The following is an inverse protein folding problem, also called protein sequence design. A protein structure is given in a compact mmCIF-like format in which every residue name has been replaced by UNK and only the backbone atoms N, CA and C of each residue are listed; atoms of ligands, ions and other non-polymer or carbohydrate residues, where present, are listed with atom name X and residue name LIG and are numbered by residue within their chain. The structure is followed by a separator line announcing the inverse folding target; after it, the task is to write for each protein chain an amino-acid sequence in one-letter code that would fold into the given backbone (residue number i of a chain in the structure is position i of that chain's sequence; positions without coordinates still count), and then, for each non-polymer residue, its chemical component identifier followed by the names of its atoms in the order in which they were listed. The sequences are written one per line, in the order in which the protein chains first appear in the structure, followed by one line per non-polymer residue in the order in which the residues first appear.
data_IF_667640550586
#
_entry.id   IF_667640550586
#
_cell.length_a   1.000
_cell.length_b   1.000
_cell.length_c   1.000
_cell.angle_alpha   90.00
_cell.angle_beta   90.00
_cell.angle_gamma   90.00
#
_symmetry.space_group_name_H-M   'P 1'
#
loop_
_entity.id
_entity.type
_entity.pdbx_description
1 polymer ?
#
# COMPACT_ATOMS: atom_id res chain seq x y z
N UNK A 1 -46.39 -19.66 66.68
CA UNK A 1 -45.71 -20.70 65.54
C UNK A 1 -44.49 -20.48 65.16
N UNK A 2 -43.20 -21.06 65.19
CA UNK A 2 -42.15 -20.60 64.63
C UNK A 2 -41.94 -18.73 63.55
N UNK A 3 -40.83 -17.96 64.34
CA UNK A 3 -39.85 -17.09 63.79
C UNK A 3 -38.68 -17.39 63.47
N UNK A 4 -38.42 -17.65 62.16
CA UNK A 4 -37.15 -18.57 62.11
C UNK A 4 -36.00 -17.33 62.26
N UNK A 5 -35.11 -17.45 63.25
CA UNK A 5 -33.76 -16.80 64.18
C UNK A 5 -32.78 -17.05 62.91
N UNK A 6 -32.78 -16.67 61.85
CA UNK A 6 -31.68 -16.69 60.92
C UNK A 6 -30.13 -16.68 61.86
N UNK A 7 -29.68 -17.62 62.33
CA UNK A 7 -28.27 -17.71 62.96
C UNK A 7 -27.32 -16.84 62.12
N UNK A 8 -26.86 -16.05 63.34
CA UNK A 8 -26.10 -14.35 63.10
C UNK A 8 -24.52 -15.36 61.99
N UNK A 9 -24.23 -16.49 62.26
CA UNK A 9 -23.14 -17.64 61.58
C UNK A 9 -23.21 -17.38 60.41
N UNK A 10 -24.44 -17.70 59.41
CA UNK A 10 -24.85 -17.44 58.27
C UNK A 10 -24.08 -16.07 57.65
N UNK A 11 -25.28 -15.14 58.08
CA UNK A 11 -24.99 -14.02 57.95
C UNK A 11 -23.70 -13.12 57.82
N UNK A 12 -22.74 -13.58 58.54
CA UNK A 12 -21.39 -13.39 58.60
C UNK A 12 -20.41 -13.74 57.82
N UNK A 13 -20.45 -14.99 57.43
CA UNK A 13 -19.90 -15.53 56.42
C UNK A 13 -20.39 -15.08 55.20
N UNK A 14 -21.87 -14.81 54.59
CA UNK A 14 -21.81 -14.25 53.76
C UNK A 14 -21.57 -12.84 52.93
N UNK A 15 -21.53 -12.35 53.80
CA UNK A 15 -20.88 -10.86 54.15
C UNK A 15 -19.62 -11.02 53.63
N UNK A 16 -18.53 -11.69 54.18
CA UNK A 16 -17.19 -12.16 53.89
C UNK A 16 -17.35 -12.43 52.06
N UNK A 17 -17.92 -13.27 51.66
CA UNK A 17 -17.89 -14.11 50.47
C UNK A 17 -18.65 -12.95 49.29
N UNK A 18 -19.52 -12.07 49.77
CA UNK A 18 -19.84 -10.98 48.95
C UNK A 18 -18.76 -9.63 48.53
N UNK A 19 -17.92 -9.42 49.73
CA UNK A 19 -16.44 -8.89 49.52
C UNK A 19 -15.68 -9.35 48.73
N UNK A 20 -15.57 -10.44 48.52
CA UNK A 20 -14.36 -11.33 48.11
C UNK A 20 -15.21 -11.44 46.25
N UNK A 21 -16.28 -11.74 46.07
CA UNK A 21 -16.97 -11.54 44.77
C UNK A 21 -16.56 -9.69 44.20
N UNK A 22 -16.87 -8.83 45.35
CA UNK A 22 -16.92 -7.36 44.12
C UNK A 22 -14.66 -7.37 44.22
N UNK A 23 -14.12 -7.96 45.23
CA UNK A 23 -13.00 -7.83 44.58
C UNK A 23 -12.59 -8.35 43.44
N UNK A 24 -12.65 -10.05 43.31
CA UNK A 24 -12.75 -10.73 41.88
C UNK A 24 -13.53 -9.99 41.15
N UNK A 25 -14.05 -9.35 40.47
CA UNK A 25 -15.05 -8.22 40.02
C UNK A 25 -14.09 -7.14 39.45
N UNK A 26 -13.59 -6.27 39.90
CA UNK A 26 -12.92 -5.42 40.36
C UNK A 26 -11.86 -5.15 39.31
N UNK A 27 -10.94 -6.82 40.15
CA UNK A 27 -9.67 -7.26 39.28
C UNK A 27 -9.82 -7.76 37.92
N UNK A 28 -11.02 -8.16 37.96
CA UNK A 28 -11.51 -9.01 36.22
C UNK A 28 -11.72 -7.80 34.96
N UNK A 29 -11.76 -6.79 35.82
CA UNK A 29 -12.65 -5.39 34.81
C UNK A 29 -10.97 -4.57 34.86
N UNK A 30 -10.41 -4.80 35.62
CA UNK A 30 -8.80 -4.06 35.23
C UNK A 30 -7.97 -5.44 34.14
N UNK A 31 -8.30 -6.39 34.16
CA UNK A 31 -7.66 -7.28 33.54
C UNK A 31 -7.89 -7.16 31.59
N UNK A 32 -8.89 -6.62 31.47
CA UNK A 32 -9.37 -6.35 30.46
C UNK A 32 -9.62 -5.78 29.23
N UNK A 33 -9.10 -4.49 29.90
CA UNK A 33 -8.66 -2.78 29.15
C UNK A 33 -6.88 -3.29 28.51
N UNK A 34 -6.77 -4.08 27.27
CA UNK A 34 -5.79 -3.95 26.32
C UNK A 34 -6.35 -2.80 25.50
N UNK A 35 -5.05 -1.72 26.00
CA UNK A 35 -4.88 -0.31 24.86
C UNK A 35 -4.20 -0.96 23.92
N UNK A 36 -4.89 -0.54 22.52
CA UNK A 36 -3.87 -0.59 21.54
C UNK A 36 -3.29 0.58 21.37
N UNK A 37 -1.97 1.00 21.65
CA UNK A 37 -1.73 2.34 20.94
C UNK A 37 -1.21 2.08 19.38
N UNK A 38 -1.60 2.88 18.43
CA UNK A 38 -1.44 2.73 17.61
C UNK A 38 -0.59 4.00 17.00
N UNK A 39 0.52 4.09 16.42
CA UNK A 39 1.43 5.36 16.37
C UNK A 39 1.37 5.38 14.96
N UNK A 40 1.07 6.34 14.16
CA UNK A 40 0.58 6.58 12.87
C UNK A 40 1.57 7.61 12.66
N UNK A 41 2.40 7.66 11.43
CA UNK A 41 3.74 8.45 11.45
C UNK A 41 3.43 8.93 9.84
N UNK A 42 2.79 10.25 9.84
CA UNK A 42 2.99 10.72 8.60
C UNK A 42 3.85 11.62 8.17
N UNK A 43 4.67 11.22 7.05
CA UNK A 43 6.25 11.47 6.69
C UNK A 43 5.13 12.58 5.51
N UNK A 44 5.10 13.94 5.89
CA UNK A 44 5.10 14.84 4.93
C UNK A 44 6.04 15.07 4.03
N UNK A 45 6.24 14.02 2.65
CA UNK A 45 6.91 14.16 1.53
C UNK A 45 6.44 15.43 0.76
N UNK A 46 7.25 16.46 1.26
CA UNK A 46 7.65 17.74 0.29
C UNK A 46 8.02 17.24 -0.77
N UNK A 47 7.16 17.10 -2.32
CA UNK A 47 7.94 16.65 -2.81
C UNK A 47 8.05 17.72 -3.88
N UNK A 48 9.34 18.18 -4.46
CA UNK A 48 9.84 18.93 -4.57
C UNK A 48 8.85 19.23 -5.90
N UNK A 49 8.42 19.77 -7.18
CA UNK A 49 8.13 19.50 -7.92
C UNK A 49 8.84 19.59 -8.81
N UNK A 50 8.71 18.42 -9.93
CA UNK A 50 10.11 17.86 -11.19
C UNK A 50 10.44 18.72 -11.57
N UNK A 51 11.81 19.05 -11.11
CA UNK A 51 12.72 20.24 -11.65
C UNK A 51 12.24 19.57 -13.33
N UNK A 52 12.18 20.56 -13.76
CA UNK A 52 11.65 20.12 -15.16
C UNK A 52 13.53 19.39 -16.05
N UNK A 53 13.43 18.51 -16.42
CA UNK A 53 14.46 17.25 -16.51
C UNK A 53 15.09 18.64 -17.97
N UNK A 54 16.19 19.37 -17.82
CA UNK A 54 16.77 20.25 -18.93
C UNK A 54 17.09 19.34 -20.10
N UNK A 55 15.99 19.13 -20.62
CA UNK A 55 15.95 17.94 -21.82
C UNK A 55 17.53 17.49 -21.50
N UNK A 56 17.31 16.25 -20.50
CA UNK A 56 18.66 16.14 -20.08
C UNK A 56 18.07 14.81 -21.12
N UNK A 57 19.90 15.03 -22.36
CA UNK A 57 20.49 14.40 -23.35
C UNK A 57 20.90 13.05 -22.40
N UNK A 58 19.86 12.55 -21.87
CA UNK A 58 19.89 11.02 -21.49
C UNK A 58 21.54 10.67 -22.25
N UNK A 59 22.13 10.24 -21.51
CA UNK A 59 23.53 9.43 -21.88
C UNK A 59 23.03 8.49 -22.89
N UNK A 60 22.47 8.69 -24.18
CA UNK A 60 22.11 7.69 -25.15
C UNK A 60 23.36 7.24 -26.03
N UNK A 61 23.81 6.23 -26.26
CA UNK A 61 24.65 6.02 -26.78
C UNK A 61 24.34 7.16 -28.66
N UNK A 62 25.72 7.37 -29.27
CA UNK A 62 25.41 8.25 -30.52
C UNK A 62 24.32 7.94 -31.54
N UNK A 63 23.91 8.31 -32.08
CA UNK A 63 22.19 7.82 -32.44
C UNK A 63 22.19 7.54 -33.93
N UNK A 64 22.50 6.25 -34.56
CA UNK A 64 23.31 5.66 -35.67
C UNK A 64 22.75 6.31 -36.63
N UNK A 65 21.37 6.84 -36.96
CA UNK A 65 21.15 7.65 -38.32
C UNK A 65 19.88 8.51 -38.06
N UNK A 66 19.52 9.16 -38.91
CA UNK A 66 18.08 10.64 -38.32
C UNK A 66 17.30 9.72 -38.39
N UNK A 67 16.89 8.42 -38.84
CA UNK A 67 15.91 7.53 -39.18
C UNK A 67 15.27 7.30 -37.54
N UNK A 68 16.86 6.37 -36.75
CA UNK A 68 16.29 5.95 -35.28
C UNK A 68 15.59 6.33 -34.51
N UNK A 69 14.53 6.25 -33.50
CA UNK A 69 14.11 6.84 -32.33
C UNK A 69 14.85 6.03 -31.29
N UNK A 70 14.65 6.79 -29.96
CA UNK A 70 15.25 6.37 -28.93
C UNK A 70 13.49 5.86 -28.22
N UNK A 71 13.96 4.34 -28.03
CA UNK A 71 12.69 3.55 -27.86
C UNK A 71 13.02 3.45 -26.23
N UNK A 72 12.56 4.48 -24.89
CA UNK A 72 12.72 4.09 -23.80
C UNK A 72 12.45 2.81 -23.06
N UNK A 73 13.29 2.73 -21.97
CA UNK A 73 13.68 1.35 -20.80
C UNK A 73 12.10 1.48 -20.68
N UNK A 74 11.46 -0.36 -20.39
CA UNK A 74 10.67 -0.25 -19.83
C UNK A 74 10.35 -1.93 -19.36
N UNK A 75 9.66 -2.15 -18.36
CA UNK A 75 9.45 -3.66 -17.95
C UNK A 75 7.92 -3.99 -19.00
N UNK A 76 8.51 -4.88 -19.89
CA UNK A 76 7.50 -5.86 -20.78
C UNK A 76 6.92 -6.75 -19.84
N UNK A 77 5.26 -6.80 -19.90
CA UNK A 77 5.18 -8.72 -19.69
C UNK A 77 5.62 -9.27 -20.96
N UNK A 78 6.23 -10.66 -20.69
CA UNK A 78 6.50 -11.51 -21.70
C UNK A 78 5.20 -12.73 -21.07
N UNK A 79 4.39 -13.29 -22.22
CA UNK A 79 3.49 -13.99 -22.36
C UNK A 79 4.03 -15.32 -22.30
N UNK A 80 5.59 -15.42 -23.15
CA UNK A 80 5.35 -16.53 -22.98
C UNK A 80 6.48 -17.77 -22.32
N UNK A 81 6.73 -16.17 -21.51
CA UNK A 81 7.41 -16.63 -19.77
C UNK A 81 7.04 -16.23 -18.46
N UNK A 82 5.69 -16.03 -18.62
CA UNK A 82 4.96 -15.12 -17.95
C UNK A 82 4.97 -15.05 -16.57
N UNK A 83 6.41 -13.64 -17.01
CA UNK A 83 7.42 -12.76 -15.65
C UNK A 83 7.06 -11.65 -16.82
N UNK A 84 7.56 -10.57 -16.04
CA UNK A 84 8.02 -9.44 -16.20
C UNK A 84 9.94 -8.85 -16.82
N UNK A 85 9.76 -8.65 -18.01
CA UNK A 85 10.95 -8.46 -18.46
C UNK A 85 11.31 -7.42 -18.94
N UNK A 86 12.65 -6.88 -18.21
CA UNK A 86 13.10 -5.72 -18.31
C UNK A 86 13.90 -5.25 -19.62
N UNK A 87 13.36 -4.44 -20.50
CA UNK A 87 13.95 -3.82 -21.74
C UNK A 87 14.71 -2.52 -21.61
N UNK A 88 15.91 -2.98 -22.31
CA UNK A 88 16.72 -1.58 -22.07
C UNK A 88 16.59 -0.69 -22.83
N UNK A 89 16.50 0.70 -22.81
CA UNK A 89 16.23 1.55 -24.31
C UNK A 89 17.38 1.03 -25.00
N UNK A 90 16.88 1.74 -26.38
CA UNK A 90 18.05 1.45 -27.49
C UNK A 90 17.38 2.39 -28.59
N UNK A 91 18.26 2.00 -29.65
CA UNK A 91 17.79 3.07 -30.91
C UNK A 91 17.24 2.14 -31.62
N UNK A 92 15.96 2.30 -31.87
CA UNK A 92 14.65 1.53 -32.78
C UNK A 92 14.50 2.14 -34.13
N UNK A 93 14.50 1.74 -35.08
CA UNK A 93 13.79 1.88 -36.69
C UNK A 93 12.49 1.51 -36.73
N UNK A 94 11.59 2.97 -36.62
CA UNK A 94 10.03 2.69 -36.70
C UNK A 94 9.18 2.16 -37.50
N UNK A 95 8.60 1.12 -37.92
CA UNK A 95 7.93 0.64 -38.93
C UNK A 95 7.39 1.53 -40.07
N UNK A 96 7.21 2.61 -39.78
CA UNK A 96 7.00 3.36 -40.96
C UNK A 96 7.59 4.90 -41.07
N UNK A 97 7.63 5.32 -41.72
CA UNK A 97 8.49 6.49 -42.28
C UNK A 97 8.26 7.70 -41.49
N UNK A 98 8.42 8.34 -40.47
CA UNK A 98 7.79 9.55 -39.52
C UNK A 98 7.75 8.88 -38.17
N UNK A 99 7.65 7.41 -38.01
CA UNK A 99 6.75 6.91 -36.89
C UNK A 99 7.47 7.59 -35.70
N UNK A 100 6.81 7.46 -34.39
CA UNK A 100 7.18 7.94 -33.21
C UNK A 100 7.49 6.83 -32.25
N UNK A 101 8.23 7.03 -31.36
CA UNK A 101 8.28 5.88 -29.95
C UNK A 101 7.09 6.63 -28.68
N UNK A 102 6.49 6.13 -28.54
CA UNK A 102 5.44 6.20 -27.22
C UNK A 102 5.96 5.64 -26.04
N UNK A 103 6.59 6.26 -25.16
CA UNK A 103 6.98 5.49 -23.60
C UNK A 103 5.21 4.90 -23.23
N UNK A 104 6.09 3.75 -22.79
CA UNK A 104 4.76 3.55 -21.31
C UNK A 104 4.15 4.00 -20.70
N UNK A 105 3.00 4.48 -20.37
CA UNK A 105 2.20 5.51 -20.01
C UNK A 105 0.98 4.99 -18.78
N UNK A 106 0.75 5.17 -17.71
CA UNK A 106 -0.41 5.27 -17.06
C UNK A 106 -1.71 5.64 -17.63
N UNK A 107 -2.91 5.00 -18.17
CA UNK A 107 -4.01 5.65 -18.78
C UNK A 107 -5.20 5.36 -17.58
N UNK A 108 -5.80 6.50 -17.68
CA UNK A 108 -7.21 6.40 -16.60
C UNK A 108 -8.20 5.33 -17.27
N UNK A 109 -9.02 4.72 -16.65
CA UNK A 109 -9.96 3.87 -17.30
C UNK A 109 -10.93 5.14 -17.37
N UNK A 110 -11.67 5.27 -18.76
CA UNK A 110 -13.28 6.45 -18.71
C UNK A 110 -14.00 5.84 -17.86
N UNK A 111 -14.53 4.69 -17.61
CA UNK A 111 -15.81 4.21 -16.82
C UNK A 111 -15.55 3.63 -15.56
N UNK A 112 -14.19 3.36 -14.65
CA UNK A 112 -14.29 2.89 -13.72
C UNK A 112 -12.90 3.79 -12.95
N UNK A 113 -13.01 3.29 -11.49
CA UNK A 113 -12.01 3.74 -10.63
C UNK A 113 -11.03 2.97 -11.14
N UNK A 114 -9.62 3.57 -11.34
CA UNK A 114 -8.17 3.18 -11.45
C UNK A 114 -7.43 3.78 -12.78
N UNK A 115 -6.13 3.11 -12.87
CA UNK A 115 -5.14 3.28 -14.36
C UNK A 115 -4.77 1.90 -14.60
N UNK A 116 -4.80 2.06 -15.71
CA UNK A 116 -4.23 0.87 -16.61
C UNK A 116 -2.67 1.52 -17.11
N UNK A 117 -1.73 -0.16 -17.10
CA UNK A 117 -0.40 0.39 -18.02
C UNK A 117 -0.72 0.06 -19.40
N UNK A 118 -0.04 1.36 -20.22
CA UNK A 118 -0.28 1.18 -21.56
C UNK A 118 1.13 0.57 -22.16
N UNK A 119 1.15 0.04 -22.92
CA UNK A 119 2.83 -0.67 -22.88
C UNK A 119 3.38 0.35 -23.98
N UNK A 120 4.64 0.33 -23.65
CA UNK A 120 5.11 1.44 -24.89
C UNK A 120 4.88 0.85 -26.76
N UNK A 121 4.65 1.60 -27.61
CA UNK A 121 4.40 1.65 -29.00
C UNK A 121 4.81 2.48 -29.70
N UNK A 122 4.82 1.94 -31.24
CA UNK A 122 5.29 2.91 -32.18
C UNK A 122 3.94 3.52 -32.39
N UNK A 123 4.00 4.22 -32.68
CA UNK A 123 2.35 5.66 -33.53
C UNK A 123 3.35 6.32 -34.55
#
# INVERSE_FOLDING_TARGET
MFSPKLKKSTIFKMKKITRIFTVLAVVSVAAFTQAKAQVDIGVNLQLHRPVAYERNERIHPNRPSAAHVWVAEEWRWNPGRRNYEYVAGHWGLPPRHGGMWMAGHWEKRKFRRGFYWVPGHWR
#
